data_IF_304984169682
#
_entry.id   IF_304984169682
#
_cell.length_a   1.000
_cell.length_b   1.000
_cell.length_c   1.000
_cell.angle_alpha   90.00
_cell.angle_beta   90.00
_cell.angle_gamma   90.00
#
_symmetry.space_group_name_H-M   'P 1'
#
loop_
_entity.id
_entity.type
_entity.pdbx_description
1 polymer ?
#
# COMPACT_ATOMS: atom_id res chain seq x y z
N UNK A 1 -68.02 -10.50 -2.72
CA UNK A 1 -66.57 -10.21 -3.76
C UNK A 1 -65.50 -10.36 -2.40
N UNK A 2 -64.91 -11.08 -2.23
CA UNK A 2 -63.79 -11.22 -1.47
C UNK A 2 -62.69 -9.98 -2.37
N UNK A 3 -61.71 -8.96 -1.49
CA UNK A 3 -61.12 -8.60 -2.36
C UNK A 3 -59.89 -9.34 -2.38
N UNK A 4 -59.31 -9.46 -3.60
CA UNK A 4 -57.47 -9.79 -3.34
C UNK A 4 -56.76 -9.19 -2.61
N UNK A 5 -56.51 -9.62 -2.01
CA UNK A 5 -54.93 -8.97 -0.41
C UNK A 5 -54.04 -9.04 -1.23
N UNK A 6 -52.98 -8.40 -0.81
CA UNK A 6 -51.91 -8.52 -1.52
C UNK A 6 -51.07 -9.61 -1.15
N UNK A 7 -50.76 -10.39 0.03
CA UNK A 7 -50.37 -11.45 0.49
C UNK A 7 -51.12 -12.89 -0.68
N UNK A 8 -52.19 -12.43 -1.14
CA UNK A 8 -52.57 -13.37 -2.09
C UNK A 8 -52.36 -12.97 -3.86
N UNK A 9 -51.33 -12.51 -3.77
CA UNK A 9 -51.03 -11.48 -5.41
C UNK A 9 -49.51 -11.55 -5.34
N UNK A 10 -48.67 -12.31 -4.05
CA UNK A 10 -47.11 -12.13 -3.86
C UNK A 10 -46.81 -12.69 -5.31
N UNK A 11 -46.88 -14.16 -6.16
CA UNK A 11 -46.40 -14.45 -7.18
C UNK A 11 -46.53 -13.50 -8.11
N UNK A 12 -47.58 -12.34 -8.14
CA UNK A 12 -47.95 -11.64 -9.53
C UNK A 12 -46.77 -10.37 -9.21
N UNK A 13 -46.14 -9.84 -8.31
CA UNK A 13 -45.31 -8.63 -8.22
C UNK A 13 -44.30 -9.30 -8.14
N UNK A 14 -43.98 -8.31 -9.80
CA UNK A 14 -42.39 -8.40 -10.23
C UNK A 14 -41.35 -7.78 -8.94
N UNK A 15 -40.51 -8.59 -8.07
CA UNK A 15 -39.64 -8.27 -8.00
C UNK A 15 -38.50 -7.20 -8.53
N UNK A 16 -38.67 -6.28 -8.35
CA UNK A 16 -37.63 -4.89 -8.97
C UNK A 16 -36.19 -5.24 -8.95
N UNK A 17 -35.23 -6.10 -9.60
CA UNK A 17 -34.07 -6.13 -9.33
C UNK A 17 -33.19 -4.83 -10.02
N UNK A 18 -32.58 -4.57 -8.88
CA UNK A 18 -31.83 -3.30 -9.38
C UNK A 18 -30.60 -3.60 -10.35
N UNK A 19 -30.62 -3.04 -11.48
CA UNK A 19 -29.59 -3.42 -12.77
C UNK A 19 -28.40 -3.07 -12.31
N UNK A 20 -27.71 -2.53 -10.92
CA UNK A 20 -26.10 -1.74 -10.43
C UNK A 20 -25.96 -2.15 -9.31
N UNK A 21 -25.21 -2.76 -9.37
CA UNK A 21 -24.41 -3.67 -8.37
C UNK A 21 -23.72 -2.54 -7.36
N UNK A 22 -24.15 -1.73 -6.10
CA UNK A 22 -23.87 -1.13 -5.14
C UNK A 22 -22.19 -1.77 -4.52
N UNK A 23 -21.17 -1.03 -4.76
CA UNK A 23 -19.50 -1.50 -4.77
C UNK A 23 -19.20 -0.83 -4.20
N UNK A 24 -18.46 -0.26 -3.15
CA UNK A 24 -17.22 0.60 -3.09
C UNK A 24 -16.49 0.84 -3.79
N UNK A 25 -16.20 2.38 -3.70
CA UNK A 25 -14.79 2.29 -4.49
C UNK A 25 -13.65 1.69 -4.38
N UNK A 26 -12.61 1.28 -5.50
CA UNK A 26 -11.61 0.81 -5.30
C UNK A 26 -10.95 1.40 -4.88
N UNK A 27 -10.19 0.97 -3.71
CA UNK A 27 -9.01 1.40 -2.77
C UNK A 27 -7.31 0.96 -3.65
N UNK A 28 -6.72 2.13 -3.28
CA UNK A 28 -5.88 2.49 -4.15
C UNK A 28 -4.37 1.77 -3.37
N UNK A 29 -3.00 1.48 -3.41
CA UNK A 29 -2.30 1.37 -2.67
C UNK A 29 -1.64 2.16 -2.16
N UNK A 30 -1.22 2.32 -0.47
CA UNK A 30 -0.51 3.31 -0.07
C UNK A 30 0.78 3.56 -0.74
N UNK A 31 1.65 2.16 -0.59
CA UNK A 31 3.05 2.21 -1.25
C UNK A 31 3.21 3.34 -2.61
N UNK A 32 2.28 2.62 -3.69
CA UNK A 32 2.75 3.29 -4.39
C UNK A 32 2.22 4.22 -4.89
N UNK A 33 1.28 5.17 -3.67
CA UNK A 33 1.11 6.89 -3.95
C UNK A 33 2.02 7.39 -3.22
N UNK A 34 2.70 6.67 -1.98
CA UNK A 34 3.98 7.36 -1.27
C UNK A 34 5.16 7.09 -2.29
N UNK A 35 5.85 5.67 -2.78
CA UNK A 35 7.10 5.69 -2.95
C UNK A 35 7.37 6.52 -4.62
N UNK A 36 8.45 6.66 -4.75
CA UNK A 36 9.01 7.07 -6.32
C UNK A 36 8.92 5.73 -7.28
N UNK A 37 8.19 6.19 -8.32
CA UNK A 37 8.11 5.33 -9.40
C UNK A 37 9.55 5.38 -10.52
N UNK A 38 9.99 4.25 -10.80
CA UNK A 38 10.88 4.36 -11.47
C UNK A 38 10.30 4.16 -13.21
N UNK A 39 11.34 4.39 -14.05
CA UNK A 39 10.82 4.21 -15.68
C UNK A 39 10.39 2.06 -15.61
N UNK A 40 9.77 2.03 -16.11
CA UNK A 40 9.31 0.55 -16.65
C UNK A 40 10.28 -0.07 -16.94
N UNK A 41 10.36 -1.73 -16.55
CA UNK A 41 11.68 -2.42 -16.53
C UNK A 41 11.61 -3.35 -17.82
N UNK A 42 12.51 -3.58 -18.70
CA UNK A 42 12.40 -3.82 -20.06
C UNK A 42 13.07 -5.65 -19.53
N UNK A 43 13.30 -5.52 -18.55
CA UNK A 43 14.03 -6.97 -18.32
C UNK A 43 13.84 -7.42 -16.92
N UNK A 44 13.55 -8.85 -15.97
CA UNK A 44 13.81 -9.35 -15.22
C UNK A 44 14.25 -8.82 -13.92
N UNK A 45 15.31 -8.47 -14.12
CA UNK A 45 16.39 -7.73 -12.92
C UNK A 45 17.16 -6.53 -13.68
N UNK A 46 16.77 -5.35 -13.15
CA UNK A 46 17.61 -4.08 -13.58
C UNK A 46 18.06 -3.71 -12.53
N UNK A 47 19.52 -3.02 -12.85
CA UNK A 47 20.51 -2.26 -12.18
C UNK A 47 20.34 -0.93 -11.66
N UNK A 48 20.20 -0.48 -10.81
CA UNK A 48 20.38 0.88 -10.12
C UNK A 48 21.35 1.31 -9.66
N UNK A 49 22.28 2.09 -9.99
CA UNK A 49 23.82 2.55 -9.76
C UNK A 49 23.11 3.90 -8.27
N UNK A 50 23.17 3.36 -6.98
CA UNK A 50 23.58 4.25 -5.95
C UNK A 50 25.06 4.74 -5.57
N UNK A 51 24.97 6.04 -5.00
CA UNK A 51 25.89 6.48 -4.48
C UNK A 51 26.00 5.78 -3.05
N UNK A 52 27.23 5.22 -3.00
CA UNK A 52 27.36 4.93 -1.81
C UNK A 52 28.27 5.31 -0.83
N UNK A 53 29.27 6.17 -1.51
CA UNK A 53 30.26 7.03 -0.81
C UNK A 53 30.39 8.53 -1.25
N UNK A 54 30.47 9.71 -0.32
CA UNK A 54 30.59 10.92 -1.03
C UNK A 54 31.75 11.23 -1.26
N UNK A 55 32.59 12.19 -1.80
CA UNK A 55 33.17 13.10 -1.68
C UNK A 55 33.98 14.35 -0.80
N UNK A 56 34.89 13.91 0.22
CA UNK A 56 35.00 14.99 0.90
C UNK A 56 35.48 16.07 0.57
N UNK A 57 35.16 17.07 1.24
CA UNK A 57 36.19 18.68 0.49
C UNK A 57 36.52 18.88 1.85
N UNK A 58 37.65 19.49 1.68
CA UNK A 58 38.86 19.74 2.16
C UNK A 58 39.01 21.46 2.34
N UNK A 59 39.16 21.97 3.75
CA UNK A 59 39.35 23.54 3.84
C UNK A 59 41.46 23.61 3.48
N UNK A 60 41.64 24.36 1.89
CA UNK A 60 43.00 24.70 2.16
C UNK A 60 43.74 26.10 2.89
N UNK A 61 44.50 26.13 3.84
CA UNK A 61 44.83 26.93 4.54
C UNK A 61 46.16 27.72 3.38
N UNK A 62 45.70 28.71 2.74
CA UNK A 62 46.98 29.34 2.66
C UNK A 62 46.99 29.32 0.72
N UNK A 63 48.08 29.88 0.49
CA UNK A 63 48.26 29.26 -1.24
C UNK A 63 49.27 28.42 -1.16
N UNK A 64 50.11 27.69 -0.29
CA UNK A 64 50.76 26.88 -0.24
C UNK A 64 50.67 25.79 0.18
N UNK A 65 48.92 25.40 0.88
CA UNK A 65 48.02 24.38 1.37
C UNK A 65 47.99 23.40 0.18
N UNK A 66 48.00 21.86 1.25
CA UNK A 66 48.34 20.90 0.35
C UNK A 66 46.50 20.46 -0.31
N UNK A 67 46.07 20.79 -1.03
CA UNK A 67 44.94 19.74 -1.89
C UNK A 67 44.93 18.05 -1.49
N UNK A 68 44.03 17.89 -1.18
CA UNK A 68 43.87 15.98 -0.28
C UNK A 68 42.72 15.69 -1.39
N UNK A 69 43.08 14.39 -2.18
CA UNK A 69 42.35 14.07 -2.81
C UNK A 69 41.08 13.24 -1.95
N UNK A 70 40.05 12.88 -2.72
CA UNK A 70 38.70 12.14 -2.72
C UNK A 70 38.26 11.62 -2.95
N UNK A 71 37.66 10.19 -2.45
CA UNK A 71 37.32 9.46 -3.79
C UNK A 71 35.48 9.19 -3.56
N UNK A 72 35.14 8.75 -4.50
CA UNK A 72 33.96 8.22 -4.43
C UNK A 72 33.49 7.38 -4.99
N UNK A 73 32.53 6.45 -4.10
CA UNK A 73 32.15 5.03 -4.78
C UNK A 73 30.58 4.80 -5.26
N UNK A 74 30.59 3.65 -6.38
CA UNK A 74 29.16 3.83 -6.46
C UNK A 74 28.76 2.07 -6.14
N UNK A 75 27.74 1.99 -5.39
CA UNK A 75 27.29 0.54 -5.24
C UNK A 75 25.89 0.54 -6.29
N UNK A 76 25.85 -1.15 -6.92
CA UNK A 76 24.68 -1.54 -7.43
C UNK A 76 23.60 -1.94 -6.46
N UNK A 77 22.22 -1.38 -6.50
CA UNK A 77 20.92 -2.10 -5.99
C UNK A 77 20.60 -2.58 -6.94
N UNK A 78 19.92 -3.71 -7.28
CA UNK A 78 18.94 -4.37 -8.48
C UNK A 78 17.60 -4.72 -7.75
N UNK A 79 16.73 -4.46 -8.79
CA UNK A 79 15.48 -4.34 -8.72
C UNK A 79 15.36 -5.83 -9.31
N UNK A 80 14.42 -6.70 -8.68
CA UNK A 80 14.16 -8.33 -9.30
C UNK A 80 12.63 -8.01 -9.45
N UNK A 81 11.93 -8.53 -10.63
CA UNK A 81 10.65 -8.26 -10.87
C UNK A 81 9.93 -9.59 -9.87
N UNK A 82 8.99 -9.36 -9.23
CA UNK A 82 7.96 -10.49 -9.02
C UNK A 82 7.05 -10.47 -9.78
N UNK A 83 6.35 -11.61 -10.08
CA UNK A 83 5.00 -11.96 -10.68
C UNK A 83 3.96 -12.31 -9.61
N UNK A 84 2.92 -11.29 -9.90
CA UNK A 84 1.67 -11.13 -8.99
C UNK A 84 0.16 -11.83 -9.80
N UNK A 85 -0.29 -12.67 -9.53
CA UNK A 85 -1.44 -13.27 -10.44
C UNK A 85 -2.96 -13.26 -9.33
N UNK A 86 -3.95 -12.95 -9.92
CA UNK A 86 -5.68 -13.49 -9.46
C UNK A 86 -5.93 -14.45 -10.66
N UNK A 87 -6.76 -15.31 -9.80
CA UNK A 87 -7.58 -15.99 -11.14
C UNK A 87 -9.20 -16.47 -10.19
N UNK A 88 -9.88 -15.32 -10.74
CA UNK A 88 -11.53 -15.61 -10.96
C UNK A 88 -12.04 -16.32 -11.10
N UNK A 89 -12.45 -17.42 -11.09
CA UNK A 89 -13.37 -18.64 -11.46
C UNK A 89 -14.45 -18.31 -11.50
N UNK A 90 -15.28 -17.93 -12.66
CA UNK A 90 -17.00 -17.51 -13.01
C UNK A 90 -17.41 -18.65 -13.43
N UNK A 91 -18.53 -19.10 -13.63
CA UNK A 91 -19.13 -20.36 -14.10
C UNK A 91 -19.97 -19.56 -15.24
N UNK A 92 -19.52 -20.04 -16.56
CA UNK A 92 -20.24 -19.63 -18.03
C UNK A 92 -21.49 -19.14 -18.14
N UNK A 93 -22.39 -19.99 -17.40
CA UNK A 93 -23.76 -19.46 -17.15
C UNK A 93 -24.03 -18.33 -16.82
N UNK A 94 -23.52 -17.76 -15.29
CA UNK A 94 -23.40 -16.98 -14.69
C UNK A 94 -23.24 -15.48 -16.16
N UNK A 95 -21.75 -15.59 -16.52
CA UNK A 95 -21.12 -14.87 -17.86
C UNK A 95 -22.68 -14.72 -19.01
N UNK A 96 -23.58 -15.65 -19.17
CA UNK A 96 -24.30 -15.86 -20.33
C UNK A 96 -25.42 -15.16 -19.99
N UNK A 97 -26.03 -15.72 -19.08
CA UNK A 97 -27.53 -15.46 -18.34
C UNK A 97 -27.67 -14.27 -17.10
N UNK A 98 -26.30 -13.71 -17.17
CA UNK A 98 -26.23 -12.55 -16.19
C UNK A 98 -26.71 -11.07 -16.52
N UNK A 99 -27.58 -10.07 -16.29
CA UNK A 99 -28.27 -9.40 -16.70
C UNK A 99 -26.92 -7.99 -16.74
N UNK A 100 -25.66 -8.52 -15.97
CA UNK A 100 -24.80 -7.35 -15.80
C UNK A 100 -23.12 -7.67 -16.36
N UNK A 101 -22.59 -6.38 -16.17
CA UNK A 101 -21.50 -6.18 -16.84
C UNK A 101 -20.40 -7.09 -15.93
N UNK A 102 -20.21 -8.44 -15.30
CA UNK A 102 -19.31 -9.28 -14.60
C UNK A 102 -18.07 -8.87 -14.62
N UNK A 103 -17.20 -8.47 -16.16
CA UNK A 103 -16.00 -8.36 -15.78
C UNK A 103 -15.58 -6.78 -15.25
N UNK A 104 -16.85 -5.61 -15.80
CA UNK A 104 -16.85 -4.43 -15.52
C UNK A 104 -16.47 -4.24 -13.80
N UNK A 105 -17.70 -5.27 -13.70
CA UNK A 105 -17.22 -5.74 -11.67
C UNK A 105 -15.97 -5.95 -11.01
N UNK A 106 -15.46 -6.83 -11.94
CA UNK A 106 -14.32 -7.57 -10.96
C UNK A 106 -12.99 -6.60 -11.57
N UNK A 107 -12.96 -6.57 -12.59
CA UNK A 107 -11.53 -6.03 -12.78
C UNK A 107 -10.69 -5.19 -11.96
N UNK A 108 -11.82 -3.90 -11.28
CA UNK A 108 -11.35 -3.06 -10.35
C UNK A 108 -10.89 -4.08 -9.42
N UNK A 109 -11.84 -4.79 -8.32
CA UNK A 109 -11.68 -5.40 -7.42
C UNK A 109 -10.14 -6.16 -7.28
N UNK A 110 -9.84 -6.81 -8.58
CA UNK A 110 -8.52 -7.75 -8.78
C UNK A 110 -7.62 -6.41 -8.61
N UNK A 111 -7.56 -5.61 -8.86
CA UNK A 111 -6.93 -4.34 -8.68
C UNK A 111 -6.54 -4.09 -8.16
N UNK A 112 -7.89 -3.71 -6.98
CA UNK A 112 -7.36 -3.47 -5.58
C UNK A 112 -6.45 -4.79 -4.65
N UNK A 113 -7.40 -6.16 -4.49
CA UNK A 113 -5.94 -6.71 -4.35
C UNK A 113 -4.63 -7.24 -4.29
N UNK A 114 -4.62 -6.69 -6.12
CA UNK A 114 -3.29 -6.75 -6.24
C UNK A 114 -2.53 -5.55 -5.27
N UNK A 115 -2.95 -4.42 -5.34
CA UNK A 115 -2.67 -3.14 -4.54
C UNK A 115 -2.50 -3.69 -2.75
N UNK A 116 -3.45 -4.16 -2.45
CA UNK A 116 -3.30 -4.95 -1.02
C UNK A 116 -2.54 -5.74 -0.79
N UNK A 117 -2.32 -6.73 -1.83
CA UNK A 117 -0.73 -7.64 -1.26
C UNK A 117 0.32 -7.14 -1.59
N UNK A 118 0.46 -5.77 -2.45
CA UNK A 118 1.78 -5.00 -2.85
C UNK A 118 1.96 -4.56 -1.37
N UNK A 119 1.21 -3.70 -1.05
CA UNK A 119 1.21 -2.99 0.75
C UNK A 119 1.51 -3.91 1.80
N UNK A 120 1.19 -5.21 1.37
CA UNK A 120 1.27 -6.19 2.46
C UNK A 120 3.01 -6.65 2.13
N UNK A 121 3.51 -6.82 1.39
CA UNK A 121 4.23 -7.35 0.68
C UNK A 121 5.66 -6.43 1.04
N UNK A 122 5.67 -5.13 0.98
CA UNK A 122 6.46 -4.00 1.28
C UNK A 122 6.33 -3.62 2.87
N UNK A 123 5.32 -3.53 3.17
CA UNK A 123 5.38 -2.79 4.58
C UNK A 123 6.04 -4.05 5.39
N UNK A 124 5.43 -5.07 5.60
CA UNK A 124 4.99 -6.37 6.68
C UNK A 124 5.73 -7.76 5.90
N UNK A 125 6.33 -7.68 5.12
CA UNK A 125 6.68 -8.79 4.52
C UNK A 125 5.61 -9.83 4.29
N UNK A 126 4.55 -9.50 4.07
CA UNK A 126 3.77 -11.10 4.13
C UNK A 126 3.81 -11.19 2.69
N UNK A 127 3.82 -12.54 2.29
CA UNK A 127 4.19 -13.45 0.75
C UNK A 127 4.82 -12.61 0.11
N UNK A 128 5.91 -12.09 0.12
CA UNK A 128 7.11 -11.21 -0.04
C UNK A 128 7.76 -11.79 -1.20
N UNK A 129 8.18 -11.89 -2.27
CA UNK A 129 9.37 -12.45 -2.99
C UNK A 129 10.51 -12.88 -2.35
N UNK A 130 11.34 -14.11 -2.54
CA UNK A 130 12.25 -14.06 -2.03
C UNK A 130 14.07 -13.13 -2.07
N UNK A 131 13.46 -12.52 -3.41
CA UNK A 131 14.62 -12.01 -3.88
C UNK A 131 14.44 -10.55 -3.64
N UNK A 132 13.20 -10.02 -3.32
CA UNK A 132 13.21 -9.03 -2.68
C UNK A 132 13.73 -8.27 -1.48
N UNK A 133 14.37 -7.15 -1.10
CA UNK A 133 14.79 -6.62 0.18
C UNK A 133 13.48 -7.03 1.35
N UNK A 134 14.52 -6.97 2.81
CA UNK A 134 13.50 -7.33 3.88
C UNK A 134 12.15 -5.97 3.60
N UNK A 135 11.32 -6.26 4.74
CA UNK A 135 10.06 -5.52 4.57
C UNK A 135 10.55 -3.97 5.78
N UNK A 136 9.72 -3.39 5.00
CA UNK A 136 10.23 -1.85 6.07
C UNK A 136 9.80 -1.71 7.47
N UNK A 137 9.02 -2.40 8.06
CA UNK A 137 8.67 -2.83 9.42
C UNK A 137 9.99 -3.70 9.88
N UNK A 138 10.15 -4.45 9.75
CA UNK A 138 11.31 -5.46 10.04
C UNK A 138 12.68 -4.76 10.16
N UNK A 139 12.82 -3.69 8.94
CA UNK A 139 14.23 -3.43 8.55
C UNK A 139 14.51 -1.72 10.01
N UNK A 140 13.46 -1.33 10.04
CA UNK A 140 12.83 0.08 11.00
C UNK A 140 13.28 -0.55 12.34
N UNK A 141 12.62 -1.77 12.79
CA UNK A 141 13.00 -2.72 14.13
C UNK A 141 14.22 -2.76 14.27
N UNK A 142 14.87 -3.70 13.19
CA UNK A 142 16.58 -3.65 13.36
C UNK A 142 17.51 -2.54 13.29
N UNK A 143 16.94 -1.87 12.75
CA UNK A 143 17.59 -0.05 13.37
C UNK A 143 17.58 0.39 14.45
N UNK A 144 16.54 0.13 15.27
CA UNK A 144 15.90 0.29 16.75
C UNK A 144 14.70 1.76 16.37
N UNK A 145 14.57 1.83 14.81
CA UNK A 145 13.90 2.87 14.26
C UNK A 145 11.81 2.52 14.89
N UNK A 146 11.67 1.87 15.95
CA UNK A 146 10.18 1.65 16.24
C UNK A 146 9.98 2.47 17.66
N UNK A 147 8.60 3.02 17.56
CA UNK A 147 8.23 3.61 18.64
C UNK A 147 7.20 2.44 19.21
N UNK A 148 7.42 2.22 20.38
CA UNK A 148 5.96 1.18 21.07
C UNK A 148 4.96 1.79 21.99
N UNK A 149 3.51 1.58 22.05
CA UNK A 149 2.54 1.99 22.90
C UNK A 149 1.30 2.88 22.26
N UNK A 150 0.91 3.68 22.72
CA UNK A 150 -0.28 4.11 22.30
C UNK A 150 0.36 5.58 21.25
N UNK A 151 -0.65 5.85 20.43
CA UNK A 151 -0.74 6.77 19.69
C UNK A 151 -1.12 8.57 20.34
N UNK A 152 0.29 8.78 20.68
CA UNK A 152 0.28 10.19 21.75
C UNK A 152 0.90 11.02 21.20
N UNK A 153 0.77 12.06 21.54
CA UNK A 153 1.79 13.73 20.70
C UNK A 153 3.48 12.87 21.05
N UNK A 154 4.01 13.03 22.21
CA UNK A 154 5.17 12.36 22.07
C UNK A 154 5.37 11.35 21.44
N UNK A 155 4.84 10.31 21.49
CA UNK A 155 4.90 9.15 20.08
C UNK A 155 4.61 9.29 19.36
N UNK A 156 4.62 10.45 18.33
CA UNK A 156 4.66 10.99 17.37
C UNK A 156 5.60 11.64 17.03
N UNK A 157 5.45 13.10 17.31
CA UNK A 157 6.36 14.38 17.49
C UNK A 157 7.48 14.91 18.55
N UNK A 158 7.86 13.39 19.48
CA UNK A 158 8.73 13.81 20.36
C UNK A 158 9.82 13.85 19.93
N UNK A 159 11.32 13.74 20.67
CA UNK A 159 12.34 13.58 20.52
C UNK A 159 12.81 11.91 20.43
N UNK A 160 12.17 11.05 20.61
CA UNK A 160 12.16 9.77 20.54
C UNK A 160 10.54 8.80 19.96
N UNK A 161 10.00 9.73 19.68
CA UNK A 161 8.72 9.72 18.75
C UNK A 161 9.16 9.04 17.38
N UNK A 162 8.03 8.92 16.44
CA UNK A 162 8.02 8.49 15.26
C UNK A 162 8.91 9.29 14.43
N UNK A 163 8.73 10.83 14.02
CA UNK A 163 9.20 11.75 13.19
C UNK A 163 10.68 12.14 14.29
N UNK A 164 10.97 12.14 15.16
CA UNK A 164 12.39 12.37 15.86
C UNK A 164 13.35 11.17 15.50
N UNK A 165 13.01 9.84 15.40
CA UNK A 165 13.92 8.96 14.69
C UNK A 165 14.35 9.09 13.60
N UNK A 166 13.50 9.53 12.50
CA UNK A 166 14.05 9.51 11.14
C UNK A 166 14.85 10.86 10.97
N UNK A 167 14.09 11.73 11.86
CA UNK A 167 15.05 12.81 11.73
C UNK A 167 16.48 12.93 12.30
N UNK A 168 17.09 11.86 13.42
CA UNK A 168 18.12 11.79 13.64
C UNK A 168 19.05 10.87 13.38
N UNK A 169 18.65 10.34 12.12
CA UNK A 169 19.45 9.72 11.17
C UNK A 169 19.38 10.55 9.97
N UNK A 170 19.51 12.43 9.81
CA UNK A 170 19.63 12.98 9.06
C UNK A 170 18.12 12.99 7.99
N UNK A 171 17.10 11.96 7.59
CA UNK A 171 15.95 12.40 6.97
C UNK A 171 15.15 13.05 7.26
N UNK A 172 14.16 14.06 6.85
CA UNK A 172 13.32 14.61 6.57
C UNK A 172 11.51 13.81 6.36
N UNK A 173 10.83 13.38 7.28
CA UNK A 173 9.97 12.31 7.22
C UNK A 173 8.47 13.70 6.05
N UNK A 174 8.46 13.01 4.66
CA UNK A 174 7.87 13.37 3.64
C UNK A 174 6.27 13.01 3.56
N UNK A 175 6.05 11.56 4.42
CA UNK A 175 4.78 10.78 4.28
C UNK A 175 4.54 10.10 5.09
N UNK A 176 3.48 9.60 5.78
CA UNK A 176 2.92 8.87 6.97
C UNK A 176 2.10 8.31 6.14
N UNK A 177 1.73 6.93 5.98
CA UNK A 177 1.03 5.73 5.99
C UNK A 177 0.69 5.22 7.70
N UNK A 178 -0.52 5.07 7.30
CA UNK A 178 -1.00 4.56 8.59
C UNK A 178 -2.50 4.12 8.28
N UNK A 179 -2.35 3.01 9.35
CA UNK A 179 -3.69 2.74 9.35
C UNK A 179 -5.42 2.87 9.89
N UNK A 180 -6.72 2.63 8.91
CA UNK A 180 -7.49 3.30 9.68
C UNK A 180 -7.79 3.67 10.85
N UNK A 181 -7.48 2.90 11.60
CA UNK A 181 -7.98 2.97 13.20
C UNK A 181 -7.00 4.15 13.81
N UNK A 182 -5.78 4.38 13.51
CA UNK A 182 -4.66 5.31 13.85
C UNK A 182 -5.56 6.81 13.58
N UNK A 183 -6.25 7.02 12.35
CA UNK A 183 -7.40 8.28 12.28
C UNK A 183 -8.39 8.59 13.98
N UNK A 184 -8.86 7.70 13.86
CA UNK A 184 -9.17 7.45 15.83
C UNK A 184 -8.88 8.34 17.01
N UNK A 185 -7.86 7.42 16.37
CA UNK A 185 -6.89 7.77 17.51
C UNK A 185 -6.12 8.78 18.02
N UNK A 186 -5.69 9.62 17.03
CA UNK A 186 -5.04 10.74 16.51
C UNK A 186 -6.55 12.11 16.96
N UNK A 187 -7.40 11.92 16.34
CA UNK A 187 -9.14 12.77 17.00
C UNK A 187 -8.77 13.09 18.55
N UNK A 188 -8.47 11.48 19.17
CA UNK A 188 -8.47 11.45 20.56
C UNK A 188 -7.32 12.38 21.36
N UNK A 189 -6.21 12.58 20.57
CA UNK A 189 -5.12 13.34 21.22
C UNK A 189 -5.83 14.65 21.91
N UNK A 190 -5.46 15.01 22.93
CA UNK A 190 -5.79 15.98 23.55
C UNK A 190 -4.72 16.90 24.97
N UNK A 191 -4.90 18.43 24.10
CA UNK A 191 -3.86 19.09 25.64
C UNK A 191 -4.59 18.57 27.02
N UNK A 192 -3.20 19.64 28.22
CA UNK A 192 -3.40 19.33 29.60
C UNK A 192 -4.81 20.13 29.37
N UNK A 193 -5.09 21.01 28.56
CA UNK A 193 -6.85 21.67 29.27
C UNK A 193 -7.58 21.13 28.49
N UNK A 194 -7.64 19.85 27.51
CA UNK A 194 -8.92 18.96 27.35
C UNK A 194 -8.89 19.50 26.02
N UNK A 195 -8.27 20.38 25.09
CA UNK A 195 -8.80 21.08 23.73
C UNK A 195 -7.90 19.49 22.73
N UNK A 196 -8.81 19.37 21.59
CA UNK A 196 -7.99 18.75 20.57
C UNK A 196 -6.42 19.43 20.22
N UNK A 197 -5.68 18.19 20.19
CA UNK A 197 -4.13 18.78 19.02
C UNK A 197 -4.27 18.97 17.39
N UNK A 198 -5.30 17.50 17.37
CA UNK A 198 -5.67 17.06 16.40
C UNK A 198 -6.59 18.00 15.36
N UNK A 199 -6.93 19.04 14.95
CA UNK A 199 -7.84 19.57 14.44
C UNK A 199 -8.09 19.52 13.16
N UNK A 200 -8.90 18.94 12.58
CA UNK A 200 -9.51 18.69 11.10
C UNK A 200 -10.39 19.97 10.73
N UNK A 201 -9.97 20.70 9.83
CA UNK A 201 -10.52 22.13 9.61
C UNK A 201 -12.31 21.29 8.63
N UNK A 202 -13.80 21.34 9.29
CA UNK A 202 -15.01 21.29 9.53
C UNK A 202 -15.38 22.02 8.01
N UNK A 203 -14.71 23.17 7.27
CA UNK A 203 -15.06 23.73 6.40
C UNK A 203 -14.19 23.09 4.92
N UNK A 204 -13.57 22.93 5.37
CA UNK A 204 -12.27 22.50 4.11
C UNK A 204 -12.43 21.01 3.47
N UNK A 205 -11.61 20.73 2.60
CA UNK A 205 -11.27 19.13 2.19
C UNK A 205 -10.05 18.86 3.06
N UNK A 206 -10.38 17.94 3.71
CA UNK A 206 -9.53 17.14 5.29
C UNK A 206 -8.30 16.93 4.53
N UNK A 207 -7.34 17.67 4.16
CA UNK A 207 -5.95 16.86 3.90
C UNK A 207 -6.11 16.38 5.77
N UNK A 208 -5.11 15.01 5.88
CA UNK A 208 -4.76 14.86 6.71
C UNK A 208 -3.27 14.76 6.87
N UNK A 209 -2.54 16.28 7.53
CA UNK A 209 -0.90 16.22 7.44
C UNK A 209 -0.46 16.18 8.93
N UNK A 210 0.61 15.63 9.24
CA UNK A 210 1.13 15.71 10.59
C UNK A 210 2.90 16.60 10.60
N UNK A 211 2.98 17.63 10.66
CA UNK A 211 3.55 18.11 10.94
C UNK A 211 4.38 18.27 9.23
N UNK A 212 3.07 18.92 8.63
CA UNK A 212 3.48 19.22 6.87
C UNK A 212 3.49 18.15 6.46
N UNK A 213 3.87 16.74 7.06
CA UNK A 213 4.27 15.58 6.02
C UNK A 213 2.70 15.16 5.92
N UNK A 214 2.41 14.83 4.72
CA UNK A 214 1.04 14.62 4.16
C UNK A 214 0.86 12.86 4.79
N UNK A 215 -0.37 12.51 5.07
CA UNK A 215 -0.99 11.28 5.99
C UNK A 215 -1.51 10.70 4.82
N UNK A 216 -1.37 9.15 4.61
CA UNK A 216 -2.44 8.29 3.97
C UNK A 216 -2.55 7.29 4.66
N UNK A 217 -3.87 7.07 4.89
CA UNK A 217 -4.59 5.94 5.30
C UNK A 217 -5.59 4.73 4.27
N UNK A 218 -4.66 3.75 5.15
CA UNK A 218 -4.95 2.12 4.32
C UNK A 218 -6.37 1.90 4.34
N UNK A 219 -7.25 2.01 3.38
CA UNK A 219 -8.48 1.32 2.84
C UNK A 219 -8.94 0.47 2.84
N UNK A 220 -7.72 -0.50 2.32
CA UNK A 220 -7.56 -1.81 1.32
C UNK A 220 -7.23 -2.91 2.21
N UNK A 221 -7.40 -2.44 3.94
CA UNK A 221 -7.26 -3.78 4.53
C UNK A 221 -5.54 -4.13 4.74
N UNK A 222 -4.80 -3.38 4.14
CA UNK A 222 -3.38 -4.00 4.14
C UNK A 222 -2.87 -3.94 5.39
N UNK A 223 -3.23 -3.02 6.09
CA UNK A 223 -2.71 -2.64 7.79
C UNK A 223 -2.57 -4.17 8.84
N UNK A 224 -1.77 -4.29 8.94
CA UNK A 224 -2.06 -5.18 10.26
C UNK A 224 -1.52 -4.72 11.46
N UNK A 225 -2.47 -4.26 12.17
CA UNK A 225 -2.73 -2.98 13.47
C UNK A 225 -1.88 -4.16 14.55
N UNK A 226 -1.66 -5.17 14.69
CA UNK A 226 -0.82 -5.94 15.52
C UNK A 226 0.58 -6.14 15.42
N UNK A 227 1.22 -5.42 14.04
CA UNK A 227 2.59 -5.65 13.87
C UNK A 227 2.80 -3.59 13.94
N UNK A 228 2.56 -3.22 13.12
CA UNK A 228 2.17 -1.66 13.26
C UNK A 228 1.29 -0.61 13.30
N UNK A 229 0.98 0.29 13.43
CA UNK A 229 -0.17 1.13 13.46
C UNK A 229 0.30 2.30 12.19
N UNK A 230 1.56 2.69 12.16
CA UNK A 230 1.93 3.93 11.13
C UNK A 230 2.99 3.59 11.25
N UNK A 231 3.51 4.08 9.75
CA UNK A 231 4.70 3.93 9.24
C UNK A 231 4.92 5.23 8.69
N UNK A 232 6.48 6.00 8.79
CA UNK A 232 6.69 7.21 8.70
C UNK A 232 8.15 7.16 8.24
N UNK A 233 7.99 8.04 7.27
CA UNK A 233 9.89 8.06 6.52
C UNK A 233 9.63 8.62 5.37
N UNK A 234 11.35 8.89 4.53
CA UNK A 234 11.56 9.67 3.59
C UNK A 234 11.26 8.91 2.27
N UNK A 235 9.58 8.75 2.03
CA UNK A 235 9.10 7.80 0.62
C UNK A 235 10.16 7.74 -0.21
N UNK A 236 10.79 9.18 -1.15
CA UNK A 236 11.42 9.06 -1.83
C UNK A 236 12.48 8.05 -2.12
N UNK A 237 13.09 7.46 -1.11
CA UNK A 237 13.87 6.77 -0.79
C UNK A 237 13.06 5.02 -1.16
N UNK A 238 11.92 5.12 -1.12
CA UNK A 238 11.47 3.58 -1.78
C UNK A 238 10.92 4.10 -3.44
N UNK A 239 12.02 3.03 -3.70
CA UNK A 239 11.84 3.24 -5.47
C UNK A 239 10.73 1.67 -5.72
N UNK A 240 10.19 1.80 -6.71
CA UNK A 240 9.69 1.22 -7.28
C UNK A 240 9.59 0.80 -8.53
N UNK A 241 9.36 -0.19 -9.53
CA UNK A 241 9.39 -0.21 -11.11
C UNK A 241 8.11 -1.41 -11.58
N UNK A 242 7.93 -0.91 -12.66
CA UNK A 242 6.80 -2.09 -13.12
C UNK A 242 7.34 -2.34 -14.27
N UNK A 243 7.11 -4.03 -14.32
CA UNK A 243 7.35 -4.53 -16.10
C UNK A 243 6.83 -4.71 -16.88
N UNK A 244 5.57 -5.11 -16.19
CA UNK A 244 4.25 -5.00 -16.88
C UNK A 244 2.98 -4.73 -16.77
N UNK A 245 2.27 -3.83 -17.34
CA UNK A 245 1.13 -3.53 -16.89
C UNK A 245 0.02 -4.97 -16.08
N UNK A 246 -1.39 -4.45 -15.55
CA UNK A 246 -2.22 -5.39 -15.44
C UNK A 246 -2.95 -5.72 -16.52
N UNK A 247 -2.34 -7.34 -17.14
CA UNK A 247 -3.17 -7.75 -18.41
C UNK A 247 -4.25 -8.89 -17.57
N UNK A 248 -5.56 -8.38 -18.04
CA UNK A 248 -6.55 -9.28 -17.79
C UNK A 248 -6.58 -10.42 -19.34
N UNK A 249 -6.99 -11.81 -18.76
CA UNK A 249 -7.24 -12.88 -20.02
C UNK A 249 -8.33 -13.53 -19.36
N UNK A 250 -9.57 -14.09 -20.17
CA UNK A 250 -10.31 -14.79 -20.07
C UNK A 250 -9.80 -15.77 -20.38
N UNK A 251 -9.82 -16.98 -20.03
CA UNK A 251 -9.24 -18.59 -20.14
C UNK A 251 -11.10 -19.51 -20.31
N UNK A 252 -10.54 -20.00 -21.28
CA UNK A 252 -12.49 -20.88 -21.34
C UNK A 252 -11.52 -22.32 -20.97
N UNK A 253 -10.71 -22.78 -20.92
CA UNK A 253 -9.72 -24.10 -20.96
C UNK A 253 -9.00 -24.04 -20.03
N UNK A 254 -9.01 -24.10 -18.73
CA UNK A 254 -7.70 -24.64 -17.67
C UNK A 254 -7.92 -25.33 -16.72
N UNK A 255 -7.13 -25.71 -16.00
CA UNK A 255 -6.90 -26.77 -14.50
C UNK A 255 -6.57 -25.64 -13.44
N UNK A 256 -7.44 -25.67 -12.79
CA UNK A 256 -6.90 -25.00 -11.59
C UNK A 256 -6.84 -26.08 -10.34
N UNK A 257 -5.43 -26.10 -10.17
CA UNK A 257 -4.99 -27.02 -8.96
C UNK A 257 -4.87 -25.70 -6.99
N UNK A 258 -5.07 -26.48 -6.40
CA UNK A 258 -5.02 -25.74 -5.22
C UNK A 258 -3.46 -25.91 -4.66
N UNK A 259 -2.83 -24.94 -4.26
CA UNK A 259 -1.44 -24.38 -4.15
C UNK A 259 -0.95 -25.83 -2.71
N UNK A 260 -1.86 -25.74 -1.78
CA UNK A 260 -1.45 -26.76 -0.47
C UNK A 260 -1.76 -28.41 -0.96
N UNK A 261 -2.87 -28.90 -1.82
CA UNK A 261 -3.36 -29.96 -1.49
C UNK A 261 -2.92 -30.47 -3.05
N UNK A 262 -2.18 -29.66 -3.87
CA UNK A 262 -2.14 -30.14 -5.38
C UNK A 262 -2.91 -30.70 -6.27
N UNK A 263 -4.69 -30.84 -5.44
CA UNK A 263 -5.52 -31.34 -6.55
C UNK A 263 -6.13 -30.70 -7.07
N UNK A 264 -6.63 -31.41 -8.32
CA UNK A 264 -7.78 -30.48 -9.15
C UNK A 264 -9.16 -29.79 -8.56
N UNK A 265 -8.98 -28.34 -8.37
CA UNK A 265 -10.29 -27.98 -7.58
C UNK A 265 -11.28 -27.75 -8.68
N UNK A 266 -10.85 -27.15 -10.22
CA UNK A 266 -11.80 -27.16 -11.29
C UNK A 266 -11.04 -27.29 -12.49
N UNK A 267 -11.53 -28.27 -13.23
CA UNK A 267 -11.44 -28.90 -14.52
C UNK A 267 -12.51 -27.74 -15.59
N UNK A 268 -11.63 -26.62 -16.29
CA UNK A 268 -13.02 -25.90 -17.14
C UNK A 268 -12.65 -26.65 -18.63
N UNK A 269 -11.68 -27.40 -19.14
CA UNK A 269 -11.64 -28.21 -20.53
C UNK A 269 -12.99 -29.37 -20.24
N UNK A 270 -13.87 -28.82 -20.87
CA UNK A 270 -15.35 -29.71 -21.08
C UNK A 270 -16.02 -28.80 -22.19
#
# INVERSE_FOLDING_TARGET
>A
MDAILRNHAEALIREQITDTIMQDAPKNSVVMQLGRRLPNMTSNQTRVPVLSMLPMAYWVNGDTGYKQTSQQAWENVYLDAGELSVIVPIPEAVVNDGAFDIMGEVTPRVNEAIGQMVDKAVIFGLNRPTNWQSDIVTLARQAGNNVSGGITYDSLLGTDGLFGKVEAAGYTVNGVAAAMTARSAMRGIKDDAGRPIFVTDMQGATRYALDGAPMYFSENGAFDTSIAQMVAGNWNQLVYAIRQDIQTKILTEAVIQDPSSKQIVYNLAQ
#
